data_IF_279321317932
#
_entry.id   IF_279321317932
#
_cell.length_a   1.000
_cell.length_b   1.000
_cell.length_c   1.000
_cell.angle_alpha   90.00
_cell.angle_beta   90.00
_cell.angle_gamma   90.00
#
_symmetry.space_group_name_H-M   'P 1'
#
loop_
_entity.id
_entity.type
_entity.pdbx_description
1 polymer ?
#
# COMPACT_ATOMS: atom_id res chain seq x y z
N UNK A 1 0.48 17.29 -12.60
CA UNK A 1 -0.97 16.96 -13.23
C UNK A 1 -1.04 14.69 -13.23
N UNK A 2 -2.09 14.56 -13.07
CA UNK A 2 -2.26 12.79 -12.55
C UNK A 2 -1.83 12.46 -13.97
N UNK A 3 -0.97 11.52 -13.99
CA UNK A 3 -0.63 10.64 -15.48
C UNK A 3 -1.10 9.46 -14.99
N UNK A 4 -1.54 8.71 -15.90
CA UNK A 4 -1.96 7.11 -15.83
C UNK A 4 -1.11 5.94 -16.44
N UNK A 5 -0.88 5.02 -15.92
CA UNK A 5 0.44 4.21 -16.14
C UNK A 5 -0.42 2.88 -16.36
N UNK A 6 -0.81 2.25 -17.41
CA UNK A 6 -1.08 0.47 -17.33
C UNK A 6 0.08 -0.50 -16.27
N UNK A 7 -0.30 -1.19 -15.80
CA UNK A 7 0.87 -2.54 -15.35
C UNK A 7 1.35 -2.99 -16.02
N UNK A 8 0.31 -3.74 -17.05
CA UNK A 8 0.86 -4.44 -18.12
C UNK A 8 0.71 -4.46 -19.12
N UNK A 9 1.65 -4.31 -20.53
CA UNK A 9 1.45 -3.45 -22.06
C UNK A 9 1.44 -4.54 -22.73
N UNK A 10 1.91 -5.98 -22.47
CA UNK A 10 1.60 -7.51 -23.68
C UNK A 10 0.91 -8.50 -22.70
N UNK A 11 1.13 -9.20 -22.18
CA UNK A 11 0.54 -10.08 -21.26
C UNK A 11 0.21 -10.01 -19.60
N UNK A 12 -0.87 -10.31 -19.36
CA UNK A 12 -1.45 -9.71 -18.22
C UNK A 12 -1.19 -10.92 -17.28
N UNK A 13 -0.40 -11.41 -16.20
CA UNK A 13 -0.71 -12.65 -15.19
C UNK A 13 -1.87 -12.71 -15.00
N UNK A 14 -2.08 -14.20 -14.49
CA UNK A 14 -3.56 -14.49 -13.94
C UNK A 14 -4.57 -14.13 -14.26
N UNK A 15 -5.09 -13.71 -15.49
CA UNK A 15 -5.44 -13.05 -16.58
C UNK A 15 -6.58 -14.60 -16.39
N UNK A 16 -8.58 -13.60 -16.32
CA UNK A 16 -9.60 -14.29 -16.54
C UNK A 16 -10.56 -13.92 -17.43
N UNK A 17 -10.95 -14.31 -17.52
CA UNK A 17 -12.38 -14.35 -19.15
C UNK A 17 -12.98 -12.95 -19.05
N UNK A 18 -12.33 -12.19 -19.29
CA UNK A 18 -13.11 -10.93 -19.89
C UNK A 18 -11.88 -10.02 -19.34
N UNK A 19 -10.86 -10.20 -18.80
CA UNK A 19 -10.12 -9.34 -18.80
C UNK A 19 -9.48 -8.45 -19.54
N UNK A 20 -8.73 -7.46 -19.55
CA UNK A 20 -8.13 -6.36 -20.39
C UNK A 20 -9.61 -5.46 -21.07
N UNK A 21 -10.90 -5.94 -20.73
CA UNK A 21 -12.08 -4.97 -20.87
C UNK A 21 -12.34 -4.35 -19.88
N UNK A 22 -12.33 -2.89 -19.82
CA UNK A 22 -12.68 -2.21 -18.80
C UNK A 22 -13.99 -2.24 -18.55
N UNK A 23 -14.27 -2.26 -17.24
CA UNK A 23 -15.55 -2.81 -16.18
C UNK A 23 -15.70 -2.38 -15.45
N UNK A 24 -14.65 -1.55 -14.31
CA UNK A 24 -14.50 -1.04 -13.75
C UNK A 24 -15.61 -0.04 -13.07
N UNK A 25 -16.34 0.19 -12.01
CA UNK A 25 -17.62 0.88 -11.59
C UNK A 25 -17.14 1.41 -10.31
N UNK A 26 -17.99 2.34 -10.00
CA UNK A 26 -18.67 2.70 -8.21
C UNK A 26 -19.40 2.16 -7.98
N UNK A 27 -19.38 1.52 -7.10
CA UNK A 27 -20.38 1.04 -6.35
C UNK A 27 -21.64 2.10 -5.73
N UNK A 28 -22.85 2.02 -6.50
CA UNK A 28 -24.24 2.85 -5.75
C UNK A 28 -23.82 3.15 -4.41
N UNK A 29 -23.51 4.36 -3.68
CA UNK A 29 -23.92 4.21 -1.95
C UNK A 29 -24.12 5.63 -1.76
N UNK A 30 -25.14 6.18 -0.81
CA UNK A 30 -25.16 7.48 0.00
C UNK A 30 -23.84 7.55 0.93
N UNK A 31 -22.93 6.67 1.38
CA UNK A 31 -21.73 7.00 2.11
C UNK A 31 -20.73 7.82 1.25
N UNK A 32 -20.30 8.62 1.77
CA UNK A 32 -19.12 9.43 0.54
C UNK A 32 -17.56 8.40 0.33
N UNK A 33 -17.75 7.44 0.51
CA UNK A 33 -16.72 6.65 0.38
C UNK A 33 -16.64 6.19 -1.10
N UNK A 34 -16.29 6.44 -1.80
CA UNK A 34 -16.11 5.69 -2.95
C UNK A 34 -15.46 4.50 -3.26
N UNK A 35 -16.38 3.37 -4.00
CA UNK A 35 -16.05 1.83 -3.46
C UNK A 35 -15.71 1.88 -5.05
N UNK A 36 -14.79 1.64 -5.83
CA UNK A 36 -14.34 0.97 -7.28
C UNK A 36 -14.12 -0.55 -7.20
N UNK A 37 -15.07 -0.83 -7.75
CA UNK A 37 -14.90 -2.58 -7.96
C UNK A 37 -14.80 -3.30 -9.48
N UNK A 38 -14.59 -4.40 -10.06
CA UNK A 38 -14.79 -4.98 -11.24
C UNK A 38 -13.68 -4.69 -12.05
N UNK A 39 -12.84 -4.68 -10.95
CA UNK A 39 -10.79 -3.73 -11.69
C UNK A 39 -10.46 -4.94 -12.74
N UNK A 40 -10.31 -5.01 -13.63
CA UNK A 40 -9.68 -5.81 -14.67
C UNK A 40 -8.47 -4.93 -15.21
N UNK A 41 -8.71 -4.11 -15.76
CA UNK A 41 -7.33 -3.35 -16.21
C UNK A 41 -6.72 -2.41 -14.85
N UNK A 42 -5.63 -2.93 -14.44
CA UNK A 42 -4.79 -2.54 -13.54
C UNK A 42 -3.62 -1.47 -13.81
N UNK A 43 -3.66 -0.24 -13.08
CA UNK A 43 -2.80 0.80 -13.19
C UNK A 43 -2.43 1.74 -12.39
N UNK A 44 -1.38 2.19 -12.57
CA UNK A 44 -1.15 3.70 -11.33
C UNK A 44 -1.44 5.11 -11.83
N UNK A 45 -1.84 5.91 -11.02
CA UNK A 45 -2.17 7.37 -11.03
C UNK A 45 -0.79 7.72 -10.27
N UNK A 46 -0.01 8.38 -11.74
CA UNK A 46 1.00 8.94 -10.58
C UNK A 46 0.57 10.55 -10.17
N UNK A 47 1.18 11.06 -9.09
CA UNK A 47 1.27 12.29 -7.92
C UNK A 47 2.55 12.61 -7.88
N UNK A 48 3.66 13.39 -8.90
CA UNK A 48 4.20 13.54 -9.08
C UNK A 48 4.48 15.53 -8.08
N UNK A 49 5.76 15.31 -7.35
CA UNK A 49 6.00 16.77 -7.04
C UNK A 49 6.88 17.55 -7.21
N UNK A 50 6.60 18.99 -7.53
CA UNK A 50 7.78 19.59 -8.26
C UNK A 50 8.92 19.95 -6.97
N UNK A 51 9.88 19.80 -7.32
CA UNK A 51 11.20 19.92 -6.30
C UNK A 51 12.45 19.78 -7.49
N UNK A 52 13.34 20.52 -7.07
CA UNK A 52 14.56 20.75 -7.63
C UNK A 52 15.59 19.35 -7.41
N UNK A 53 15.54 18.99 -5.88
CA UNK A 53 15.96 17.14 -5.60
C UNK A 53 15.00 16.47 -5.63
N UNK A 54 15.75 14.98 -6.05
CA UNK A 54 14.94 13.87 -5.75
C UNK A 54 14.19 13.86 -4.41
N UNK A 55 12.74 13.15 -5.03
CA UNK A 55 12.41 12.89 -3.85
C UNK A 55 11.58 11.61 -3.55
N UNK A 56 11.66 11.19 -2.35
CA UNK A 56 11.00 9.58 -1.85
C UNK A 56 9.63 9.60 -2.54
N UNK A 57 9.05 8.13 -2.55
CA UNK A 57 7.94 7.86 -3.28
C UNK A 57 7.10 7.30 -2.24
N UNK A 58 6.24 6.92 -2.66
CA UNK A 58 4.82 5.74 -1.82
C UNK A 58 4.25 5.29 -2.82
N UNK A 59 3.96 4.20 -3.21
CA UNK A 59 2.91 3.43 -3.68
C UNK A 59 1.48 3.23 -2.80
N UNK A 60 0.84 3.85 -3.04
CA UNK A 60 -0.59 3.77 -1.76
C UNK A 60 -1.68 2.57 -2.62
N UNK A 61 -1.59 1.53 -1.78
CA UNK A 61 -3.12 0.41 -1.89
C UNK A 61 -3.48 0.60 -1.28
N UNK A 62 -5.21 1.22 -1.49
CA UNK A 62 -6.12 1.14 -0.82
C UNK A 62 -6.68 0.42 -0.29
N UNK A 63 -7.73 0.21 0.90
CA UNK A 63 -8.21 -0.95 1.17
C UNK A 63 -9.82 -1.62 0.34
N UNK A 64 -10.34 -2.35 1.35
CA UNK A 64 -11.99 -3.01 0.60
C UNK A 64 -11.98 -4.24 0.56
N UNK A 65 -11.14 -5.13 1.49
CA UNK A 65 -11.51 -6.74 1.57
C UNK A 65 -10.82 -7.47 0.24
N UNK A 66 -10.43 -6.90 -1.11
CA UNK A 66 -10.10 -7.16 -2.08
C UNK A 66 -11.29 -7.50 -2.65
N UNK A 67 -12.62 -6.66 -2.31
CA UNK A 67 -14.10 -6.87 -3.38
C UNK A 67 -13.99 -5.48 -3.88
N UNK A 68 -13.28 -4.49 -3.36
CA UNK A 68 -13.35 -3.08 -3.99
C UNK A 68 -12.43 -2.31 -3.91
N UNK A 69 -11.81 -0.96 -3.91
CA UNK A 69 -10.87 -0.28 -3.70
C UNK A 69 -11.19 0.86 -3.17
N UNK A 70 -10.91 1.48 -2.06
CA UNK A 70 -11.80 2.03 -1.10
C UNK A 70 -11.34 4.14 -1.75
N UNK A 71 -11.47 4.29 -2.89
CA UNK A 71 -10.58 5.13 -3.78
C UNK A 71 -10.35 6.46 -3.52
N UNK A 72 -11.17 7.31 -2.77
CA UNK A 72 -11.06 8.35 -2.67
C UNK A 72 -10.19 8.42 -1.01
N UNK A 73 -11.10 8.38 0.13
CA UNK A 73 -10.25 8.50 1.46
C UNK A 73 -9.36 7.52 1.97
N UNK A 74 -8.94 6.43 1.44
CA UNK A 74 -7.77 5.74 1.17
C UNK A 74 -7.04 5.66 0.01
N UNK A 75 -6.98 6.55 -1.17
CA UNK A 75 -6.69 6.53 -2.48
C UNK A 75 -6.06 7.76 -2.61
N UNK A 76 -6.89 8.33 -3.21
CA UNK A 76 -6.57 10.26 -3.69
C UNK A 76 -6.76 10.95 -2.70
N UNK A 77 -7.17 11.06 -1.67
CA UNK A 77 -6.73 11.75 -0.65
C UNK A 77 -5.50 11.68 0.08
N UNK A 78 -5.31 10.49 0.02
CA UNK A 78 -3.74 10.12 0.85
C UNK A 78 -2.76 10.57 0.11
N UNK A 79 -2.74 10.59 -1.33
CA UNK A 79 -2.15 10.84 -2.18
C UNK A 79 -1.62 12.52 -2.62
N UNK A 80 -2.71 13.16 -2.21
CA UNK A 80 -2.95 14.35 -1.89
C UNK A 80 -2.33 14.71 -0.32
N UNK A 81 -2.71 14.03 0.46
CA UNK A 81 -1.93 14.38 1.85
C UNK A 81 0.17 14.02 1.67
N UNK A 82 -0.24 12.83 0.69
CA UNK A 82 1.77 12.97 0.70
C UNK A 82 2.41 13.88 -0.46
N UNK A 83 1.86 14.29 -1.45
CA UNK A 83 2.20 15.35 -2.11
C UNK A 83 2.58 16.56 -1.22
N UNK A 84 1.29 16.98 -0.05
CA UNK A 84 1.62 17.89 0.47
C UNK A 84 3.22 17.94 1.53
N UNK A 85 4.02 16.62 1.66
CA UNK A 85 4.81 16.25 2.68
C UNK A 85 5.78 16.50 1.88
N UNK A 86 5.82 16.62 0.84
CA UNK A 86 6.74 16.16 -0.31
C UNK A 86 7.25 15.46 -0.90
N UNK A 87 6.28 13.84 -0.73
CA UNK A 87 6.46 12.57 -1.27
C UNK A 87 5.36 12.52 -2.82
N UNK A 88 6.61 12.26 -3.43
CA UNK A 88 5.87 11.52 -5.35
C UNK A 88 4.86 10.77 -4.54
N UNK A 89 3.40 10.47 -4.97
CA UNK A 89 2.75 9.32 -4.26
C UNK A 89 2.27 8.82 -5.69
N UNK A 90 1.45 7.27 -5.69
CA UNK A 90 1.27 6.33 -6.76
C UNK A 90 -0.12 5.43 -6.67
N UNK A 91 -0.98 5.97 -6.73
CA UNK A 91 -2.31 5.53 -6.55
C UNK A 91 -2.21 3.91 -7.24
N UNK A 92 -2.48 3.20 -6.57
CA UNK A 92 -2.11 1.76 -7.04
C UNK A 92 -3.85 0.97 -7.39
N UNK A 93 -4.44 1.17 -8.39
CA UNK A 93 -6.22 0.28 -9.06
C UNK A 93 -5.36 -0.94 -9.34
N UNK A 94 -5.50 -2.42 -8.51
CA UNK A 94 -5.44 -3.48 -8.59
C UNK A 94 -6.80 -3.96 -8.70
N UNK A 95 -6.56 -5.57 -9.36
CA UNK A 95 -7.35 -5.86 -9.66
C UNK A 95 -8.36 -7.08 -8.43
N UNK A 96 -9.86 -6.09 -8.23
CA UNK A 96 -10.69 -7.19 -7.81
C UNK A 96 -12.24 -7.20 -8.32
N UNK A 97 -12.82 -7.97 -7.50
CA UNK A 97 -13.01 -8.17 -7.00
C UNK A 97 -12.06 -10.18 -6.82
N UNK A 98 -12.12 -10.52 -5.13
CA UNK A 98 -11.70 -11.40 -5.10
C UNK A 98 -10.26 -12.23 -5.68
N UNK A 99 -9.72 -11.34 -6.37
CA UNK A 99 -8.19 -11.44 -7.23
C UNK A 99 -6.79 -11.44 -6.51
N UNK A 100 -6.39 -11.91 -4.87
CA UNK A 100 -5.33 -11.90 -4.37
C UNK A 100 -4.05 -12.12 -4.75
N UNK A 101 -3.68 -12.81 -5.61
CA UNK A 101 -2.79 -13.35 -6.24
C UNK A 101 -2.41 -12.57 -7.41
N UNK A 102 -3.48 -11.80 -8.47
CA UNK A 102 -3.55 -11.05 -9.29
C UNK A 102 -2.76 -9.79 -8.47
N UNK A 103 -3.45 -9.28 -7.63
CA UNK A 103 -3.07 -7.65 -6.99
C UNK A 103 -1.83 -7.94 -6.48
N UNK A 104 -1.70 -8.82 -5.93
CA UNK A 104 0.20 -9.23 -5.39
C UNK A 104 1.00 -9.17 -7.00
N UNK A 105 0.82 -9.63 -7.68
CA UNK A 105 1.41 -9.73 -9.37
C UNK A 105 1.36 -7.68 -9.58
N UNK A 106 0.43 -6.98 -9.57
CA UNK A 106 -0.14 -5.66 -9.65
C UNK A 106 0.93 -4.93 -9.06
N UNK A 107 0.85 -5.03 -7.89
CA UNK A 107 1.77 -4.53 -7.06
C UNK A 107 2.93 -4.23 -7.00
N UNK A 108 3.59 -5.58 -7.34
CA UNK A 108 4.82 -5.78 -7.70
C UNK A 108 5.46 -5.40 -8.62
N UNK A 109 4.81 -5.28 -10.02
CA UNK A 109 4.74 -4.39 -10.94
C UNK A 109 4.96 -3.12 -11.18
N UNK A 110 3.91 -2.48 -9.95
CA UNK A 110 4.00 -0.82 -10.21
C UNK A 110 4.86 -0.46 -8.93
N UNK A 111 5.69 -1.10 -8.19
CA UNK A 111 6.89 -0.95 -7.38
C UNK A 111 8.08 -0.97 -8.52
N UNK A 112 7.89 -1.77 -9.11
CA UNK A 112 9.26 -1.90 -10.23
C UNK A 112 9.15 -0.71 -11.56
N UNK A 113 7.86 -0.10 -11.62
CA UNK A 113 7.65 0.37 -12.62
C UNK A 113 7.79 1.96 -12.20
N UNK A 114 7.66 2.28 -10.86
CA UNK A 114 7.96 3.21 -10.65
C UNK A 114 9.71 3.57 -9.83
N UNK A 115 10.18 2.65 -9.95
CA UNK A 115 11.59 2.58 -9.77
C UNK A 115 12.73 2.52 -11.05
N UNK A 116 11.53 1.81 -12.57
CA UNK A 116 11.97 2.24 -13.67
C UNK A 116 12.03 3.52 -14.29
N UNK A 117 11.06 4.41 -13.75
CA UNK A 117 10.55 5.58 -14.75
C UNK A 117 10.87 6.70 -13.25
N UNK A 118 11.80 6.58 -12.59
CA UNK A 118 12.22 7.02 -11.20
C UNK A 118 12.73 8.49 -11.22
N UNK A 119 13.40 8.66 -12.91
CA UNK A 119 13.79 9.83 -13.19
C UNK A 119 12.89 10.77 -14.11
N UNK A 120 11.55 10.50 -14.60
CA UNK A 120 10.82 11.06 -15.12
C UNK A 120 9.92 11.60 -14.00
N UNK A 121 9.63 11.27 -13.11
CA UNK A 121 8.92 11.69 -11.93
C UNK A 121 10.08 12.33 -10.60
N UNK A 122 11.36 12.56 -11.31
CA UNK A 122 12.29 13.53 -9.91
C UNK A 122 12.37 12.23 -8.86
N UNK A 123 12.11 10.82 -8.63
CA UNK A 123 12.08 10.09 -7.39
C UNK A 123 13.47 9.83 -7.56
N UNK A 124 14.06 9.72 -6.05
CA UNK A 124 14.48 8.46 -5.48
C UNK A 124 14.43 7.11 -5.69
N UNK A 125 15.19 5.82 -6.41
CA UNK A 125 14.50 4.96 -7.12
C UNK A 125 15.10 4.29 -5.33
N UNK A 126 15.53 4.70 -4.86
CA UNK A 126 16.21 4.18 -3.66
C UNK A 126 15.13 4.38 -2.28
N UNK A 127 14.33 4.89 -2.60
CA UNK A 127 13.41 5.86 -1.13
C UNK A 127 11.98 5.37 -1.72
N UNK A 128 11.46 4.17 -2.42
CA UNK A 128 10.19 3.87 -2.81
C UNK A 128 9.41 3.15 -1.28
N UNK A 129 8.59 3.87 -1.02
CA UNK A 129 7.48 2.81 0.20
C UNK A 129 6.42 2.59 -0.31
N UNK A 130 5.93 1.76 0.00
CA UNK A 130 4.49 1.14 0.20
C UNK A 130 3.74 1.59 1.13
N UNK A 131 2.62 2.41 1.27
CA UNK A 131 1.69 2.63 2.24
C UNK A 131 0.29 1.93 2.25
N UNK A 132 -0.44 1.14 2.57
CA UNK A 132 -2.06 0.77 2.71
C UNK A 132 -2.63 0.64 3.73
N UNK A 133 -3.86 0.19 3.18
CA UNK A 133 -5.24 0.30 4.58
C UNK A 133 -5.82 -1.09 3.86
N UNK A 134 -5.95 -1.91 5.48
CA UNK A 134 -7.21 -3.05 5.70
C UNK A 134 -6.46 -3.88 4.86
N UNK A 135 -7.13 -4.62 3.66
CA UNK A 135 -6.61 -5.72 2.75
C UNK A 135 -5.50 -4.68 1.86
N UNK A 136 -5.51 -2.98 1.63
CA UNK A 136 -4.38 -3.29 0.77
C UNK A 136 -2.68 -2.60 1.62
N UNK A 137 -3.23 -2.64 2.70
CA UNK A 137 -1.49 -2.90 3.96
C UNK A 137 -1.32 -4.47 4.21
N UNK A 138 -2.33 -5.66 3.98
CA UNK A 138 -1.74 -6.70 3.51
C UNK A 138 -1.33 -6.84 2.53
N UNK A 139 -1.52 -6.36 1.19
CA UNK A 139 -0.56 -6.13 -0.24
C UNK A 139 0.50 -5.69 0.13
N UNK A 140 0.86 -4.28 0.85
CA UNK A 140 2.03 -4.17 1.79
C UNK A 140 3.10 -5.30 2.01
N UNK A 141 2.67 -5.81 2.83
CA UNK A 141 2.91 -6.60 3.81
C UNK A 141 3.67 -7.87 2.97
N UNK A 142 2.78 -7.96 1.74
CA UNK A 142 3.03 -9.07 0.72
C UNK A 142 4.23 -8.56 0.26
N UNK A 143 4.16 -7.41 -0.03
CA UNK A 143 5.43 -6.64 -0.83
C UNK A 143 6.80 -6.52 0.05
N UNK A 144 6.95 -6.76 1.26
CA UNK A 144 7.44 -6.73 1.83
C UNK A 144 8.55 -8.32 2.50
N UNK A 145 7.74 -9.00 2.87
CA UNK A 145 7.58 -9.65 3.65
C UNK A 145 6.99 -11.51 2.94
N UNK A 146 6.71 -11.43 1.76
CA UNK A 146 6.31 -12.71 0.90
C UNK A 146 6.98 -13.56 0.95
N UNK A 147 6.73 -14.88 1.32
CA UNK A 147 8.18 -15.88 1.37
C UNK A 147 8.22 -16.55 -0.41
N UNK A 148 7.02 -16.28 -0.91
CA UNK A 148 6.76 -16.47 -2.18
C UNK A 148 7.74 -15.36 -3.06
N UNK A 149 8.55 -15.87 -3.94
CA UNK A 149 9.35 -15.19 -5.07
C UNK A 149 8.60 -14.37 -5.86
N UNK A 150 8.84 -14.02 -7.02
CA UNK A 150 8.31 -13.24 -7.83
C UNK A 150 7.11 -13.49 -8.08
N UNK A 151 5.82 -12.63 -7.74
CA UNK A 151 4.77 -13.10 -8.26
C UNK A 151 3.89 -13.68 -9.98
N UNK A 152 4.99 -13.34 -10.95
CA UNK A 152 4.70 -13.18 -12.06
C UNK A 152 5.67 -13.69 -12.92
N UNK A 153 6.27 -14.11 -14.23
CA UNK A 153 7.12 -14.47 -15.06
C UNK A 153 7.96 -13.19 -15.70
N UNK A 154 8.69 -12.84 -15.48
CA UNK A 154 9.33 -11.65 -16.24
C UNK A 154 8.68 -11.07 -17.98
N UNK A 155 8.12 -9.98 -17.49
CA UNK A 155 7.31 -9.71 -19.21
C UNK A 155 8.71 -8.61 -19.82
N UNK A 156 9.55 -7.77 -19.21
CA UNK A 156 10.22 -6.72 -19.61
C UNK A 156 11.06 -6.35 -18.78
N UNK A 157 12.39 -5.50 -19.25
CA UNK A 157 13.80 -5.32 -18.54
C UNK A 157 13.15 -4.91 -17.25
N UNK A 158 11.93 -4.16 -17.09
CA UNK A 158 11.47 -3.38 -15.50
C UNK A 158 12.03 -4.46 -14.25
N UNK A 159 11.35 -5.42 -15.34
CA UNK A 159 11.39 -6.95 -13.69
C UNK A 159 12.46 -7.40 -13.27
N UNK A 160 13.53 -7.08 -13.51
CA UNK A 160 15.03 -7.08 -13.23
C UNK A 160 15.35 -5.86 -11.99
N UNK A 161 14.04 -4.93 -12.03
CA UNK A 161 14.49 -4.32 -10.57
C UNK A 161 13.34 -4.78 -9.13
N UNK A 162 14.12 -4.18 -7.77
CA UNK A 162 13.25 -4.41 -6.90
C UNK A 162 11.80 -4.34 -6.77
N UNK A 163 11.08 -4.95 -6.85
CA UNK A 163 9.33 -4.76 -5.94
C UNK A 163 9.39 -4.57 -4.59
N UNK A 164 10.09 -5.34 -3.90
CA UNK A 164 10.55 -4.75 -2.36
C UNK A 164 10.21 -3.54 -1.97
N UNK A 165 9.20 -2.96 -1.15
CA UNK A 165 9.37 -1.13 -0.57
C UNK A 165 10.96 -1.36 0.25
N UNK A 166 10.78 0.17 -0.19
CA UNK A 166 11.83 0.45 0.93
C UNK A 166 11.90 0.84 2.68
N UNK A 167 10.19 1.26 2.55
CA UNK A 167 9.98 1.30 4.13
C UNK A 167 8.11 1.45 4.11
N UNK A 168 7.68 0.72 4.98
CA UNK A 168 6.02 0.50 4.84
C UNK A 168 5.23 1.19 6.15
N UNK A 169 4.03 1.69 5.39
CA UNK A 169 3.15 1.89 6.37
C UNK A 169 1.77 0.81 5.90
N UNK A 170 1.49 0.26 7.79
CA UNK A 170 0.40 -0.60 7.49
C UNK A 170 -0.35 0.03 8.53
N UNK A 171 -1.72 0.50 8.06
CA UNK A 171 -3.22 1.37 8.29
C UNK A 171 -4.22 -0.17 8.44
N UNK A 172 -4.38 0.31 9.96
CA UNK A 172 -5.52 -0.98 10.38
C UNK A 172 -4.97 -2.35 9.49
N UNK A 173 -3.96 -2.96 9.39
CA UNK A 173 -3.91 -4.07 8.54
C UNK A 173 -4.83 -5.17 8.82
N UNK A 174 -5.06 -5.71 8.01
CA UNK A 174 -5.87 -6.84 7.50
C UNK A 174 -5.28 -8.45 7.57
N UNK A 175 -5.66 -9.72 7.83
CA UNK A 175 -5.14 -11.08 8.08
C UNK A 175 -3.35 -11.34 7.72
N UNK A 176 -2.92 -10.49 8.86
CA UNK A 176 -1.54 -10.55 9.20
C UNK A 176 -1.34 -11.89 10.29
N UNK A 177 -1.85 -11.87 11.45
CA UNK A 177 -2.12 -12.87 12.55
C UNK A 177 -3.40 -13.43 12.71
N UNK A 178 -3.28 -14.04 13.47
CA UNK A 178 -4.55 -15.14 13.86
C UNK A 178 -4.88 -14.09 15.81
N UNK A 179 -5.67 -14.56 16.01
CA UNK A 179 -5.72 -13.92 17.74
C UNK A 179 -4.85 -14.92 18.59
N UNK A 180 -3.91 -15.50 18.54
CA UNK A 180 -2.99 -16.06 18.92
C UNK A 180 -1.24 -15.21 18.70
N UNK A 181 -1.48 -13.87 17.78
CA UNK A 181 -0.67 -13.42 17.39
C UNK A 181 0.31 -14.09 16.32
N UNK A 182 -0.11 -15.24 16.22
CA UNK A 182 0.72 -16.10 14.78
C UNK A 182 0.37 -15.32 13.40
N UNK A 183 2.04 -15.14 12.79
CA UNK A 183 1.45 -14.38 11.34
C UNK A 183 1.23 -15.78 10.68
N UNK A 184 0.36 -15.47 9.65
CA UNK A 184 -0.08 -16.03 8.47
C UNK A 184 1.37 -16.66 8.03
N UNK A 185 1.46 -18.01 7.31
CA UNK A 185 2.82 -18.85 7.14
C UNK A 185 2.75 -18.11 5.62
N UNK A 186 2.27 -17.20 4.63
CA UNK A 186 2.54 -16.30 3.81
C UNK A 186 3.89 -15.60 4.25
N UNK A 187 4.16 -14.81 4.81
CA UNK A 187 5.07 -14.28 5.42
C UNK A 187 6.16 -14.54 6.25
N UNK A 188 7.24 -14.01 5.53
CA UNK A 188 8.92 -14.35 6.04
C UNK A 188 9.48 -13.30 6.67
N UNK A 189 9.42 -13.15 8.32
CA UNK A 189 9.85 -11.84 8.44
C UNK A 189 10.99 -12.14 8.60
N UNK A 190 12.29 -11.42 8.91
CA UNK A 190 13.25 -11.51 8.54
C UNK A 190 14.48 -9.88 9.52
N UNK A 191 15.51 -10.01 9.95
CA UNK A 191 16.21 -8.76 10.29
C UNK A 191 16.69 -8.08 8.84
N UNK A 192 16.22 -7.80 7.79
CA UNK A 192 16.45 -7.32 6.48
C UNK A 192 14.86 -6.83 6.11
N UNK A 193 13.89 -6.64 7.09
CA UNK A 193 12.70 -6.16 7.12
C UNK A 193 12.56 -4.51 6.72
N UNK A 194 12.15 -3.90 5.54
CA UNK A 194 12.10 -2.47 5.39
C UNK A 194 11.26 -1.87 6.96
N UNK A 195 11.63 -0.76 7.24
CA UNK A 195 11.20 -0.06 8.66
C UNK A 195 9.73 0.07 8.43
N UNK A 196 8.80 -0.37 9.40
CA UNK A 196 7.67 -0.43 9.18
C UNK A 196 6.66 0.48 10.28
N UNK A 197 5.91 0.94 9.56
CA UNK A 197 5.01 1.90 10.44
C UNK A 197 3.91 1.30 10.45
N UNK A 198 3.03 0.93 12.19
CA UNK A 198 2.08 0.86 12.15
C UNK A 198 0.88 1.45 13.06
N UNK A 199 -0.65 1.23 12.51
CA UNK A 199 -1.39 2.14 12.68
C UNK A 199 -2.69 1.44 12.87
N UNK A 200 -3.54 1.19 14.55
CA UNK A 200 -5.02 0.30 14.35
C UNK A 200 -5.14 1.20 15.78
N UNK A 201 -6.95 1.06 15.41
CA UNK A 201 -7.68 1.20 16.82
C UNK A 201 -7.95 -0.41 17.56
N UNK A 202 -8.27 -0.33 19.09
CA UNK A 202 -8.45 -1.64 19.34
C UNK A 202 -9.47 -1.78 19.20
N UNK A 203 -10.59 -0.76 19.57
CA UNK A 203 -11.95 -0.79 18.92
C UNK A 203 -12.44 -1.44 17.73
N UNK A 204 -11.15 -1.55 16.39
CA UNK A 204 -11.59 -2.38 15.09
C UNK A 204 -11.91 -3.46 15.18
N UNK A 205 -13.37 -3.36 14.26
CA UNK A 205 -13.45 -5.15 13.42
C UNK A 205 -12.90 -5.88 12.89
N UNK A 206 -11.89 -5.34 12.46
CA UNK A 206 -10.65 -6.15 11.76
C UNK A 206 -9.79 -6.27 12.82
N UNK A 207 -9.41 -7.45 13.49
CA UNK A 207 -8.53 -7.55 14.29
C UNK A 207 -7.00 -7.12 15.26
N UNK A 208 -7.10 -6.17 15.75
CA UNK A 208 -5.59 -5.25 16.00
C UNK A 208 -4.50 -6.51 16.68
N UNK A 209 -4.71 -7.87 17.00
CA UNK A 209 -3.72 -8.96 16.85
C UNK A 209 -3.13 -9.14 15.55
N UNK A 210 -3.44 -8.60 14.42
CA UNK A 210 -2.86 -8.48 12.93
C UNK A 210 -1.40 -7.11 12.91
N UNK A 211 -1.66 -6.06 13.95
CA UNK A 211 -0.44 -5.35 13.81
C UNK A 211 0.35 -5.41 14.91
N UNK A 212 -0.14 -6.11 16.07
CA UNK A 212 0.57 -6.71 17.18
C UNK A 212 1.53 -8.10 16.88
N UNK A 213 0.68 -8.75 16.18
CA UNK A 213 1.56 -10.08 15.56
C UNK A 213 3.01 -9.63 14.92
N UNK A 214 2.46 -9.01 14.26
CA UNK A 214 3.48 -8.35 13.24
C UNK A 214 4.71 -7.46 13.70
N UNK A 215 4.37 -6.13 14.90
CA UNK A 215 4.94 -6.09 15.52
C UNK A 215 5.87 -6.93 16.09
N UNK A 216 5.73 -7.30 17.17
CA UNK A 216 6.64 -8.80 17.64
C UNK A 216 7.64 -9.58 17.03
N UNK A 217 7.17 -9.81 15.75
CA UNK A 217 7.47 -10.49 14.86
C UNK A 217 8.67 -9.85 14.31
N UNK A 218 8.56 -8.52 13.67
CA UNK A 218 9.57 -7.49 13.63
C UNK A 218 10.87 -7.24 14.64
N UNK A 219 9.94 -7.41 15.99
CA UNK A 219 10.80 -6.73 16.94
C UNK A 219 11.54 -7.96 17.47
N UNK A 220 11.35 -9.37 17.65
CA UNK A 220 11.81 -11.13 17.81
C UNK A 220 13.19 -10.68 17.00
N UNK A 221 13.08 -10.42 15.37
CA UNK A 221 14.28 -10.57 14.61
C UNK A 221 15.34 -9.33 14.58
N UNK A 222 14.85 -8.53 15.57
CA UNK A 222 15.09 -7.30 15.72
C UNK A 222 15.50 -6.03 14.80
N UNK A 223 14.15 -6.42 13.31
CA UNK A 223 13.75 -5.06 12.18
C UNK A 223 13.23 -4.14 12.96
N UNK A 224 13.09 -2.61 12.23
CA UNK A 224 12.81 -1.36 12.53
C UNK A 224 10.98 -1.57 12.78
N UNK A 225 10.28 -1.74 13.61
CA UNK A 225 9.09 -1.10 13.70
C UNK A 225 8.54 -0.13 14.81
N UNK A 226 8.28 0.70 14.33
CA UNK A 226 6.64 2.35 15.08
C UNK A 226 5.34 1.41 14.94
N UNK A 227 4.53 1.22 16.07
CA UNK A 227 3.46 1.19 16.20
C UNK A 227 2.63 2.23 17.05
N UNK A 228 1.69 2.59 16.24
CA UNK A 228 0.09 3.17 17.51
C UNK A 228 -0.80 2.56 17.78
N UNK A 229 -1.31 2.79 18.67
CA UNK A 229 -2.54 2.00 18.98
C UNK A 229 -3.66 3.16 20.09
N UNK A 230 -4.51 3.00 19.06
CA UNK A 230 -5.82 3.74 20.21
C UNK A 230 -6.66 2.97 20.83
N UNK A 231 -7.14 3.46 21.59
CA UNK A 231 -8.37 2.86 22.31
C UNK A 231 -9.93 2.94 21.38
N UNK A 232 -9.91 3.80 20.52
CA UNK A 232 -10.94 4.18 19.78
C UNK A 232 -10.41 4.12 18.28
N UNK A 233 -11.61 4.44 17.10
CA UNK A 233 -11.33 4.94 16.22
C UNK A 233 -11.99 3.78 14.88
N UNK A 234 -11.99 2.60 15.20
CA UNK A 234 -12.61 1.38 14.10
C UNK A 234 -12.24 1.22 13.30
N UNK A 235 -12.80 0.55 11.92
CA UNK A 235 -11.97 0.25 11.07
C UNK A 235 -12.28 1.24 9.75
N UNK A 236 -11.85 1.67 8.79
CA UNK A 236 -11.92 2.11 7.36
C UNK A 236 -11.84 3.35 7.63
N UNK A 237 -11.16 4.26 8.61
CA UNK A 237 -11.40 6.05 9.35
C UNK A 237 -10.39 6.32 7.59
N UNK A 238 -9.45 5.94 7.21
CA UNK A 238 -8.66 6.78 6.01
C UNK A 238 -8.11 7.96 6.36
N UNK A 239 -8.40 9.20 5.90
CA UNK A 239 -8.32 10.32 6.06
C UNK A 239 -9.17 11.21 6.57
N UNK A 240 -10.24 10.40 6.93
CA UNK A 240 -11.61 10.94 7.08
C UNK A 240 -11.39 11.77 8.83
N UNK A 241 -11.65 13.10 8.61
CA UNK A 241 -11.56 14.10 9.66
C UNK A 241 -12.61 13.61 10.38
N UNK A 242 -12.16 13.05 11.70
CA UNK A 242 -13.12 12.95 13.34
C UNK A 242 -13.12 13.48 14.04
N UNK A 243 -13.38 13.68 15.47
CA UNK A 243 -13.02 14.24 16.62
C UNK A 243 -11.86 13.54 17.49
N UNK A 244 -11.91 11.93 16.99
CA UNK A 244 -11.31 11.09 17.62
C UNK A 244 -9.52 11.11 17.59
N UNK A 245 -9.09 10.86 18.44
CA UNK A 245 -7.35 11.05 18.90
C UNK A 245 -6.66 10.40 17.23
N UNK A 246 -7.27 8.88 17.12
CA UNK A 246 -6.54 8.37 15.74
C UNK A 246 -6.63 9.24 14.73
N UNK A 247 -7.84 10.48 14.23
CA UNK A 247 -7.13 11.64 13.15
C UNK A 247 -6.51 12.41 13.04
N UNK A 248 -5.36 11.97 13.71
CA UNK A 248 -4.16 12.80 13.72
C UNK A 248 -2.84 11.92 13.41
N UNK A 249 -3.21 10.65 12.80
CA UNK A 249 -2.43 10.14 12.58
C UNK A 249 -1.25 10.28 11.45
N UNK A 250 -1.83 11.28 10.27
CA UNK A 250 -1.15 11.77 9.04
C UNK A 250 0.19 12.54 9.67
N UNK A 251 0.24 13.54 11.01
CA UNK A 251 0.78 13.88 11.80
C UNK A 251 2.63 13.01 11.92
N UNK A 252 1.65 11.78 12.58
CA UNK A 252 2.74 10.88 13.29
C UNK A 252 3.04 9.86 11.88
N UNK A 253 2.88 9.76 11.12
CA UNK A 253 3.42 9.43 9.50
C UNK A 253 4.27 10.11 9.13
N UNK A 254 3.93 11.77 8.94
CA UNK A 254 4.79 12.12 8.68
C UNK A 254 6.16 12.47 9.31
N UNK A 255 6.42 12.78 10.13
CA UNK A 255 7.36 12.55 11.73
C UNK A 255 8.08 11.20 11.34
N UNK A 256 7.29 10.24 11.25
CA UNK A 256 8.31 9.24 11.02
C UNK A 256 8.79 9.22 9.27
N UNK A 257 8.35 9.30 8.27
CA UNK A 257 8.72 9.41 6.83
C UNK A 257 9.68 10.22 6.96
N UNK A 258 9.30 11.49 7.54
CA UNK A 258 10.98 12.61 7.18
C UNK A 258 11.84 11.87 8.19
N UNK A 259 11.63 10.95 9.11
CA UNK A 259 13.12 10.39 9.82
C UNK A 259 13.54 9.35 9.09
N UNK A 260 13.09 8.43 8.74
CA UNK A 260 13.28 6.98 7.63
C UNK A 260 13.95 7.32 6.48
N UNK A 261 13.45 8.75 5.80
CA UNK A 261 13.92 8.88 4.66
C UNK A 261 14.93 10.05 4.42
N UNK A 262 15.21 11.16 5.53
CA UNK A 262 16.30 12.05 5.52
C UNK A 262 15.77 12.95 4.73
N UNK A 263 14.26 13.55 5.01
CA UNK A 263 13.55 14.69 4.54
C UNK A 263 13.58 15.48 5.71
N UNK A 264 14.45 16.79 5.31
CA UNK A 264 14.52 17.97 6.58
C UNK A 264 12.86 18.49 6.56
#
# INVERSE_FOLDING_TARGET
>A
MEEILKLWTRSVPYCEEGDGVQKEHFIASDDPVQRLTDVSVPEISAFPVCSWKKVPAVLVCPGGGYNFLAWNHEGRDICSLLNGMGFAAFLLKYRCPDRRVAAFADAARAMRLIRANAARWNVDPEKVGALGFSAGAHLCAMLAASKNEVPYPPEDPTDTLAFRPDFTLLIYPARLADDDLKLSEEFAITRNMPPTFLLQAENDGVRVENSLGWFLAMKRVGATAEMHLYAEGGHGFGIIRSGAAIADWPQLAASWLRRITGMC
#
